data_IF_113068876273
#
_entry.id   IF_113068876273
#
_cell.length_a   1.000
_cell.length_b   1.000
_cell.length_c   1.000
_cell.angle_alpha   90.00
_cell.angle_beta   90.00
_cell.angle_gamma   90.00
#
_symmetry.space_group_name_H-M   'P 1'
#
loop_
_entity.id
_entity.type
_entity.pdbx_description
1 polymer ?
#
# COMPACT_ATOMS: atom_id res chain seq x y z
N UNK A 1 -12.24 13.89 3.05
CA UNK A 1 -10.58 13.90 3.47
C UNK A 1 -10.18 12.44 2.75
N UNK A 2 -8.27 12.78 2.16
CA UNK A 2 -8.25 11.74 1.53
C UNK A 2 -7.75 10.73 2.17
N UNK A 3 -7.20 9.05 2.27
CA UNK A 3 -6.95 8.36 2.86
C UNK A 3 -5.05 8.11 2.86
N UNK A 4 -4.83 8.89 4.21
CA UNK A 4 -3.37 9.02 4.60
C UNK A 4 -2.62 7.53 5.20
N UNK A 5 -1.41 7.59 4.81
CA UNK A 5 -0.84 5.98 5.29
C UNK A 5 0.87 6.62 5.07
N UNK A 6 1.09 5.59 6.41
CA UNK A 6 2.70 5.55 6.73
C UNK A 6 3.22 4.35 6.11
N UNK A 7 3.89 3.99 5.14
CA UNK A 7 4.64 2.69 4.89
C UNK A 7 6.12 2.23 5.81
N UNK A 8 6.55 1.72 6.17
CA UNK A 8 7.84 1.39 6.52
C UNK A 8 7.93 0.00 6.12
N UNK A 9 9.43 -0.49 5.40
CA UNK A 9 9.68 -1.64 5.07
C UNK A 9 10.96 -1.74 5.78
N UNK A 10 11.51 -2.99 6.09
CA UNK A 10 12.66 -3.30 7.18
C UNK A 10 12.76 -4.90 6.59
N UNK A 11 14.04 -4.97 7.11
CA UNK A 11 14.67 -6.59 7.10
C UNK A 11 14.83 -7.08 8.42
N UNK A 12 14.71 -6.06 9.53
CA UNK A 12 15.13 -6.75 10.75
C UNK A 12 16.38 -6.02 10.99
N UNK A 13 17.03 -5.17 9.96
CA UNK A 13 18.64 -5.05 10.16
C UNK A 13 18.82 -3.58 9.95
N UNK A 14 17.91 -3.45 8.62
CA UNK A 14 18.03 -1.94 8.13
C UNK A 14 16.29 -1.44 7.56
N UNK A 15 16.05 -0.50 7.74
CA UNK A 15 15.17 0.65 6.75
C UNK A 15 15.21 1.32 5.73
N UNK A 16 14.06 1.14 4.98
CA UNK A 16 14.05 1.72 4.15
C UNK A 16 13.32 3.33 4.30
N UNK A 17 13.80 4.09 3.41
CA UNK A 17 12.80 5.66 3.82
C UNK A 17 11.33 5.58 3.87
N UNK A 18 11.21 6.40 4.91
CA UNK A 18 9.43 5.97 5.35
C UNK A 18 8.23 6.62 4.12
N UNK A 19 7.45 5.49 3.47
CA UNK A 19 6.87 5.89 2.31
C UNK A 19 5.82 6.90 2.91
N UNK A 20 5.11 8.16 2.95
CA UNK A 20 4.23 8.81 3.57
C UNK A 20 3.38 9.08 2.11
N UNK A 21 2.07 8.79 1.95
CA UNK A 21 1.04 9.08 0.69
C UNK A 21 0.02 9.08 1.42
N UNK A 22 -0.91 10.38 0.70
CA UNK A 22 -1.33 10.83 0.34
C UNK A 22 -2.69 10.11 -0.58
N UNK A 23 -4.11 10.02 -0.34
CA UNK A 23 -5.05 8.93 -1.64
C UNK A 23 -4.43 7.91 -1.39
N UNK A 24 -3.39 7.03 -0.78
CA UNK A 24 -3.22 5.55 -1.27
C UNK A 24 -3.63 4.97 -0.19
N UNK A 25 -4.45 4.87 1.22
CA UNK A 25 -4.52 4.57 2.41
C UNK A 25 -4.12 2.75 2.29
N UNK A 26 -5.10 1.92 2.91
CA UNK A 26 -4.66 0.90 2.83
C UNK A 26 -4.93 -0.01 1.76
N UNK A 27 -4.94 0.60 -0.06
CA UNK A 27 -4.40 -0.25 -0.88
C UNK A 27 -2.79 0.08 -0.97
N UNK A 28 -2.03 1.08 -0.09
CA UNK A 28 -0.58 0.54 -0.34
C UNK A 28 -0.33 -0.63 0.47
N UNK A 29 -0.66 -1.42 1.76
CA UNK A 29 -1.13 -2.92 2.07
C UNK A 29 -0.94 -3.65 1.30
N UNK A 30 -2.21 -3.59 0.71
CA UNK A 30 -2.65 -4.52 -0.71
C UNK A 30 -1.30 -4.55 -1.33
N UNK A 31 -1.30 -3.78 -2.27
CA UNK A 31 -0.45 -3.51 -3.21
C UNK A 31 1.39 -4.02 -2.99
N UNK A 32 1.84 -3.27 -2.02
CA UNK A 32 3.18 -4.50 -1.02
C UNK A 32 2.99 -5.77 -0.77
N UNK A 33 1.72 -6.13 -0.50
CA UNK A 33 1.64 -7.53 -0.29
C UNK A 33 1.67 -8.34 -1.32
N UNK A 34 1.00 -7.86 -2.83
CA UNK A 34 1.14 -8.35 -3.88
C UNK A 34 2.23 -8.03 -4.73
N UNK A 35 2.90 -7.25 -4.64
CA UNK A 35 4.60 -7.37 -4.92
C UNK A 35 5.51 -7.91 -4.47
N UNK A 36 5.06 -8.42 -3.02
CA UNK A 36 6.33 -9.54 -2.27
C UNK A 36 5.95 -10.90 -2.72
N UNK A 37 4.52 -11.32 -2.87
CA UNK A 37 3.94 -12.50 -3.03
C UNK A 37 4.43 -12.66 -5.07
N UNK A 38 4.62 -11.47 -6.09
CA UNK A 38 5.29 -12.18 -7.03
C UNK A 38 6.85 -11.77 -7.11
N UNK A 39 7.85 -11.83 -5.58
CA UNK A 39 9.01 -12.33 -5.66
C UNK A 39 10.02 -11.67 -6.49
N UNK A 40 9.51 -10.68 -7.40
CA UNK A 40 10.40 -9.82 -8.15
C UNK A 40 11.24 -8.70 -7.69
N UNK A 41 11.99 -8.25 -6.42
CA UNK A 41 12.59 -7.14 -6.00
C UNK A 41 13.82 -8.23 -5.74
N UNK A 42 15.33 -7.39 -5.54
CA UNK A 42 16.25 -7.24 -5.07
C UNK A 42 16.51 -6.95 -3.84
N UNK A 43 15.82 -7.25 -1.99
CA UNK A 43 16.15 -6.47 -1.28
C UNK A 43 15.29 -5.47 -1.13
N UNK A 44 14.98 -4.92 0.26
CA UNK A 44 14.20 -3.69 0.71
C UNK A 44 14.05 -2.59 -0.25
N UNK A 45 15.04 -2.19 -0.34
CA UNK A 45 15.01 -1.01 -1.42
C UNK A 45 14.29 -1.19 -2.68
N UNK A 46 14.97 -2.68 -3.32
CA UNK A 46 14.17 -2.73 -4.65
C UNK A 46 12.86 -2.87 -4.81
N UNK A 47 12.08 -3.29 -3.37
CA UNK A 47 10.94 -3.44 -2.63
C UNK A 47 10.14 -2.24 -2.85
N UNK A 48 10.53 -1.05 -2.04
CA UNK A 48 10.55 0.15 -1.83
C UNK A 48 10.34 1.12 -3.01
N UNK A 49 10.65 0.66 -4.19
CA UNK A 49 10.95 1.14 -5.27
C UNK A 49 10.12 0.76 -6.56
N UNK A 50 9.71 -0.61 -6.25
CA UNK A 50 8.92 -1.13 -7.18
C UNK A 50 7.13 -1.08 -6.63
N UNK A 51 7.22 -0.51 -5.25
CA UNK A 51 6.25 -0.27 -4.62
C UNK A 51 5.63 1.19 -4.61
N UNK A 52 6.60 2.14 -4.85
CA UNK A 52 6.00 3.52 -5.03
C UNK A 52 5.43 3.89 -6.41
N UNK A 53 6.30 2.75 -7.41
CA UNK A 53 5.93 2.81 -9.02
C UNK A 53 4.30 2.53 -8.75
N UNK A 54 4.37 1.54 -8.07
CA UNK A 54 2.74 0.38 -8.55
C UNK A 54 1.45 0.86 -7.53
N UNK A 55 2.06 1.44 -6.28
CA UNK A 55 0.98 2.50 -5.45
C UNK A 55 0.91 3.80 -6.38
N UNK A 56 1.96 4.42 -6.91
CA UNK A 56 1.13 5.68 -7.58
C UNK A 56 1.05 5.35 -9.06
N UNK A 57 0.86 4.20 -9.81
CA UNK A 57 0.64 3.33 -11.06
C UNK A 57 1.40 4.54 -11.93
N UNK A 58 2.44 4.84 -11.86
CA UNK A 58 3.78 5.41 -12.40
C UNK A 58 3.15 6.64 -13.27
N UNK A 59 2.34 7.37 -12.39
CA UNK A 59 1.72 8.54 -13.30
C UNK A 59 1.92 9.68 -12.08
N UNK A 60 1.82 11.02 -12.72
CA UNK A 60 1.67 11.98 -11.51
C UNK A 60 0.51 12.35 -11.50
N UNK A 61 0.02 11.57 -9.86
CA UNK A 61 -1.30 12.02 -9.32
C UNK A 61 -1.01 13.39 -8.53
N UNK A 62 -1.86 13.94 -8.51
CA UNK A 62 -2.46 15.44 -7.43
C UNK A 62 -2.44 14.72 -5.94
N UNK A 63 -2.37 13.51 -5.96
CA UNK A 63 -1.65 12.59 -4.49
C UNK A 63 -0.18 13.12 -4.48
N UNK A 64 0.13 13.89 -3.21
CA UNK A 64 1.40 14.07 -3.07
C UNK A 64 1.60 12.67 -2.26
N UNK A 65 3.03 12.28 -2.50
CA UNK A 65 3.28 11.09 -1.51
C UNK A 65 5.40 11.97 -1.13
N UNK A 66 5.66 11.76 0.00
CA UNK A 66 6.59 12.18 0.34
C UNK A 66 7.61 10.92 0.83
N UNK A 67 8.69 11.20 0.94
CA UNK A 67 9.63 9.86 1.66
C UNK A 67 10.56 10.68 2.54
N UNK A 68 10.40 10.45 3.66
CA UNK A 68 10.58 10.83 4.82
C UNK A 68 12.24 10.13 5.25
N UNK A 69 13.12 10.31 6.03
CA UNK A 69 14.61 9.74 6.50
C UNK A 69 13.33 8.86 7.85
N UNK A 70 14.11 7.52 8.16
CA UNK A 70 13.79 6.53 9.04
C UNK A 70 13.69 7.57 10.06
N UNK A 71 12.49 7.23 10.71
CA UNK A 71 12.17 8.20 12.11
C UNK A 71 10.84 9.15 11.83
N UNK A 72 11.02 10.13 10.56
CA UNK A 72 10.93 11.46 10.26
C UNK A 72 9.59 11.34 9.92
N UNK A 73 8.41 10.41 9.92
CA UNK A 73 7.18 10.62 9.37
C UNK A 73 6.31 10.54 10.40
N UNK A 74 7.04 9.67 11.96
CA UNK A 74 6.01 9.89 12.80
C UNK A 74 5.23 10.24 13.23
N UNK A 75 3.53 10.07 13.52
CA UNK A 75 3.01 10.94 13.57
C UNK A 75 2.22 11.69 12.65
N UNK A 76 2.35 11.42 11.57
CA UNK A 76 2.21 11.97 9.92
C UNK A 76 0.94 11.39 9.76
N UNK A 77 0.55 9.63 9.91
CA UNK A 77 -0.74 9.45 9.53
C UNK A 77 -1.08 9.19 10.65
N UNK A 78 -0.91 9.64 11.61
CA UNK A 78 -2.28 9.21 12.70
C UNK A 78 -3.72 9.10 12.98
N UNK A 79 -4.44 9.93 11.78
CA UNK A 79 -5.72 10.30 11.76
C UNK A 79 -6.37 9.64 11.22
N UNK A 80 -5.76 9.02 9.69
CA UNK A 80 -6.35 8.32 8.51
C UNK A 80 -6.60 6.43 8.56
N UNK A 81 -4.98 6.36 8.11
CA UNK A 81 -4.73 4.32 8.05
C UNK A 81 -3.78 4.00 8.52
N UNK A 82 -2.68 5.30 9.62
CA UNK A 82 -1.84 5.24 10.56
C UNK A 82 -0.77 4.62 9.64
N UNK A 83 0.19 3.86 10.70
CA UNK A 83 1.91 3.26 10.40
C UNK A 83 1.80 1.81 10.16
N UNK A 84 1.98 1.56 8.98
CA UNK A 84 2.43 0.08 8.67
C UNK A 84 3.64 -0.46 8.40
N UNK A 85 4.47 -1.25 9.10
CA UNK A 85 5.27 -2.09 9.16
C UNK A 85 5.52 -3.06 8.73
N UNK A 86 6.23 -3.12 7.25
CA UNK A 86 6.75 -4.89 6.81
C UNK A 86 7.63 -5.17 7.18
N UNK A 87 7.69 -6.38 7.70
CA UNK A 87 9.20 -7.35 8.04
C UNK A 87 9.35 -8.21 6.51
N UNK A 88 10.59 -7.74 6.03
CA UNK A 88 10.47 -8.94 5.15
C UNK A 88 11.12 -9.93 5.27
N UNK A 89 11.90 -10.18 6.38
CA UNK A 89 12.41 -11.67 7.33
C UNK A 89 11.62 -11.95 7.73
N UNK A 90 10.40 -12.05 8.37
CA UNK A 90 9.84 -12.52 8.95
C UNK A 90 7.79 -12.51 8.05
N UNK A 91 8.15 -11.84 7.09
CA UNK A 91 6.50 -11.72 5.94
C UNK A 91 5.50 -11.41 6.70
N UNK A 92 5.24 -10.42 7.77
CA UNK A 92 4.64 -9.83 8.31
C UNK A 92 4.64 -8.68 8.96
N UNK A 93 3.60 -7.70 8.93
CA UNK A 93 3.26 -6.88 9.47
C UNK A 93 3.17 -6.30 10.89
N UNK A 94 2.95 -5.05 11.49
CA UNK A 94 3.13 -4.41 12.86
C UNK A 94 1.94 -3.04 11.99
N UNK A 95 1.18 -2.66 12.69
CA UNK A 95 0.61 -1.24 12.42
C UNK A 95 0.20 -0.17 13.88
N UNK A 96 0.18 0.60 13.69
CA UNK A 96 -0.65 1.67 14.87
C UNK A 96 -2.15 1.94 15.13
N UNK A 97 -2.84 1.20 13.86
CA UNK A 97 -4.13 0.84 13.86
C UNK A 97 -4.65 0.44 15.52
N UNK A 98 -5.14 1.58 16.60
CA UNK A 98 -5.85 1.14 17.40
C UNK A 98 -5.97 -0.35 17.99
N UNK A 99 -7.01 -0.78 17.03
CA UNK A 99 -7.17 -2.21 17.52
C UNK A 99 -6.10 -3.74 16.96
N UNK A 100 -5.72 -3.17 16.31
CA UNK A 100 -4.17 -4.17 16.00
C UNK A 100 -3.02 -3.96 16.51
N UNK A 101 -2.94 -2.78 17.27
CA UNK A 101 -1.78 -1.93 17.77
C UNK A 101 -1.42 -3.30 18.81
N UNK A 102 0.01 -3.69 18.56
CA UNK A 102 0.86 -4.58 19.35
C UNK A 102 0.96 -6.25 18.52
N UNK A 103 0.04 -6.49 17.70
CA UNK A 103 -0.21 -7.40 17.39
C UNK A 103 1.01 -7.62 15.91
N UNK A 104 1.33 -8.80 15.94
CA UNK A 104 2.10 -9.35 14.73
C UNK A 104 1.25 -9.83 13.77
N UNK A 105 1.10 -9.78 12.58
CA UNK A 105 -0.12 -9.78 11.59
C UNK A 105 0.65 -10.49 10.43
N UNK A 106 0.01 -11.84 9.51
CA UNK A 106 0.64 -12.33 8.64
C UNK A 106 -0.11 -11.31 7.54
N UNK A 107 0.86 -11.74 6.28
CA UNK A 107 0.27 -10.77 5.29
C UNK A 107 -1.30 -11.17 4.89
N UNK A 108 -2.01 -12.47 4.88
CA UNK A 108 -3.27 -13.17 5.10
C UNK A 108 -3.94 -12.24 5.93
N UNK A 109 -3.86 -12.37 7.00
CA UNK A 109 -4.22 -11.25 8.45
C UNK A 109 -4.26 -9.53 8.24
N UNK A 110 -3.51 -9.20 7.74
CA UNK A 110 -3.60 -8.06 6.83
C UNK A 110 -4.29 -7.77 5.66
N UNK A 111 -4.36 -8.35 5.06
CA UNK A 111 -5.07 -8.77 3.74
C UNK A 111 -6.45 -8.86 4.27
N UNK A 112 -6.41 -9.47 5.09
CA UNK A 112 -8.34 -9.44 5.42
C UNK A 112 -8.75 -8.38 6.18
N UNK A 113 -7.57 -7.59 7.00
CA UNK A 113 -8.27 -6.45 7.62
C UNK A 113 -8.98 -5.49 6.14
N UNK A 114 -7.71 -5.38 5.28
CA UNK A 114 -8.20 -4.59 4.45
C UNK A 114 -9.20 -4.95 3.60
N UNK A 115 -9.49 -6.14 3.39
CA UNK A 115 -11.09 -6.49 2.69
C UNK A 115 -11.91 -6.02 3.56
N UNK A 116 -11.84 -6.04 4.77
CA UNK A 116 -13.02 -5.88 5.50
C UNK A 116 -13.11 -4.51 5.38
N UNK A 117 -11.97 -3.44 5.53
CA UNK A 117 -12.16 -1.87 5.90
C UNK A 117 -12.29 -1.08 4.17
N UNK A 118 -11.85 -1.80 3.43
CA UNK A 118 -12.00 -1.56 1.89
C UNK A 118 -12.27 -3.00 1.01
N UNK A 119 -13.38 -3.31 0.80
CA UNK A 119 -13.65 -4.61 -0.04
C UNK A 119 -13.74 -4.40 -1.25
N UNK A 120 -13.83 -2.92 -1.75
CA UNK A 120 -13.67 -2.54 -3.55
C UNK A 120 -12.36 -2.78 -3.80
N UNK A 121 -11.15 -3.12 -3.18
CA UNK A 121 -9.92 -3.34 -3.14
C UNK A 121 -9.63 -5.06 -3.76
N UNK A 122 -10.47 -5.52 -3.51
CA UNK A 122 -10.21 -7.00 -3.55
C UNK A 122 -11.59 -7.66 -4.24
N UNK A 123 -13.10 -7.10 -4.11
CA UNK A 123 -14.25 -7.43 -5.21
C UNK A 123 -13.50 -6.72 -6.84
N UNK A 124 -13.56 -7.82 -7.39
CA UNK A 124 -13.97 -7.34 -9.05
C UNK A 124 -14.67 -6.01 -9.05
N UNK A 125 -14.22 -5.02 -9.15
CA UNK A 125 -15.11 -3.35 -9.18
C UNK A 125 -15.86 -3.81 -9.94
N UNK A 126 -17.16 -3.58 -9.41
CA UNK A 126 -18.25 -3.50 -10.24
C UNK A 126 -18.29 -1.77 -10.51
N UNK A 127 -17.68 -1.64 -11.26
CA UNK A 127 -16.95 -0.31 -11.89
C UNK A 127 -18.23 0.47 -12.55
N UNK A 128 -19.01 -0.35 -13.15
CA UNK A 128 -20.19 0.18 -13.92
C UNK A 128 -21.37 -0.23 -12.77
N UNK A 129 -21.80 -0.30 -11.33
CA UNK A 129 -22.90 -0.26 -10.97
C UNK A 129 -22.29 1.02 -9.49
N UNK A 130 -20.61 1.18 -9.25
CA UNK A 130 -20.70 2.70 -8.97
C UNK A 130 -19.77 3.66 -9.60
N UNK A 131 -19.92 3.87 -10.67
CA UNK A 131 -19.02 4.47 -11.88
C UNK A 131 -19.35 6.05 -12.25
N UNK A 132 -20.01 6.51 -10.92
CA UNK A 132 -19.05 8.33 -11.62
C UNK A 132 -18.30 8.48 -12.48
N UNK A 133 -17.49 9.60 -13.04
CA UNK A 133 -16.33 9.70 -14.05
C UNK A 133 -14.85 9.50 -12.98
N UNK A 134 -15.07 9.07 -11.60
CA UNK A 134 -13.85 9.34 -10.70
C UNK A 134 -13.50 7.56 -9.94
N UNK A 135 -14.39 7.10 -10.63
CA UNK A 135 -14.25 5.85 -9.66
C UNK A 135 -12.66 4.96 -10.12
N UNK A 136 -11.95 4.88 -9.26
CA UNK A 136 -10.36 4.73 -9.21
C UNK A 136 -10.26 3.41 -9.05
N UNK A 137 -11.28 2.50 -9.58
CA UNK A 137 -10.59 1.02 -10.12
C UNK A 137 -11.21 0.92 -11.58
N UNK A 138 -11.70 1.80 -12.48
CA UNK A 138 -11.35 1.57 -13.75
C UNK A 138 -10.06 1.76 -14.17
N UNK A 139 -8.74 0.68 -14.61
CA UNK A 139 -8.11 0.35 -15.19
C UNK A 139 -7.20 -1.01 -14.68
N UNK A 140 -8.05 -2.18 -14.84
CA UNK A 140 -7.32 -3.00 -14.98
C UNK A 140 -7.49 -3.51 -16.09
N UNK A 141 -8.56 -3.14 -17.49
CA UNK A 141 -8.55 -3.61 -18.50
C UNK A 141 -7.98 -2.64 -19.40
N UNK A 142 -6.91 -2.76 -20.10
CA UNK A 142 -6.60 -2.66 -21.34
C UNK A 142 -4.97 -3.01 -22.33
N UNK A 143 -4.71 -3.99 -21.69
CA UNK A 143 -3.42 -5.03 -22.16
C UNK A 143 -3.62 -5.70 -22.97
N UNK A 144 -5.01 -5.87 -23.86
CA UNK A 144 -5.27 -6.88 -25.07
C UNK A 144 -5.91 -6.01 -25.68
N UNK A 145 -5.38 -5.24 -26.72
CA UNK A 145 -6.11 -4.74 -27.48
C UNK A 145 -5.45 -3.96 -29.07
N UNK A 146 -3.84 -3.97 -28.29
CA UNK A 146 -3.03 -3.20 -29.21
C UNK A 146 -1.71 -4.33 -30.09
N UNK A 147 -2.90 -5.21 -30.84
CA UNK A 147 -2.63 -5.67 -31.87
C UNK A 147 -3.33 -5.97 -33.14
N UNK A 148 -3.81 -5.07 -33.89
CA UNK A 148 -4.55 -5.50 -35.08
C UNK A 148 -2.95 -4.64 -36.27
#
# INVERSE_FOLDING_TARGET
MGDRIVIRITDGTDFTPEFYGHWCGLRAVKVLNDLVRKGEHNGIHSLLCNFIVSVMEGREHPYSFYLYNHGEAEGSADWDNYTWTFNTQTMTWTTTVPELKGRTLTMDESDDYVRRERPCLYRTCKCDEYGGPNCLLKFQENCEGARQ
#
